data_IF_337779166636
#
_entry.id   IF_337779166636
#
_cell.length_a   1.000
_cell.length_b   1.000
_cell.length_c   1.000
_cell.angle_alpha   90.00
_cell.angle_beta   90.00
_cell.angle_gamma   90.00
#
_symmetry.space_group_name_H-M   'P 1'
#
loop_
_entity.id
_entity.type
_entity.pdbx_description
1 polymer ?
#
# COMPACT_ATOMS: atom_id res chain seq x y z
N UNK A 1 13.27 4.78 -7.53
CA UNK A 1 12.27 5.10 -6.01
C UNK A 1 12.86 3.36 -5.88
N UNK A 2 11.41 3.65 -4.34
CA UNK A 2 10.88 2.75 -4.14
C UNK A 2 9.41 2.65 -4.63
N UNK A 3 8.39 2.35 -3.54
CA UNK A 3 6.99 2.10 -3.89
C UNK A 3 6.27 3.40 -3.86
N UNK A 4 5.46 4.02 -4.82
CA UNK A 4 4.98 5.28 -5.06
C UNK A 4 4.00 5.62 -4.26
N UNK A 5 3.25 4.13 -3.67
CA UNK A 5 2.11 4.61 -2.85
C UNK A 5 2.19 3.46 -2.23
N UNK A 6 3.19 3.55 -0.70
CA UNK A 6 2.49 2.43 0.38
C UNK A 6 2.45 1.86 1.69
N UNK A 7 1.26 1.25 1.73
CA UNK A 7 0.06 1.51 2.43
C UNK A 7 0.43 0.22 3.63
N UNK A 8 0.81 1.13 5.13
CA UNK A 8 1.32 -0.09 5.93
C UNK A 8 0.68 0.32 7.26
N UNK A 9 0.25 -0.76 8.34
CA UNK A 9 -0.29 -0.71 9.71
C UNK A 9 0.64 -1.30 10.56
N UNK A 10 1.84 -0.83 10.91
CA UNK A 10 2.84 -1.12 11.50
C UNK A 10 3.50 -2.20 11.56
N UNK A 11 4.43 -2.67 12.06
CA UNK A 11 5.38 -3.72 12.99
C UNK A 11 4.86 -5.08 13.98
N UNK A 12 5.23 -6.08 13.97
CA UNK A 12 4.73 -7.36 14.57
C UNK A 12 4.12 -6.48 16.17
N UNK A 13 5.31 -6.00 16.61
CA UNK A 13 5.12 -5.24 17.60
C UNK A 13 4.16 -4.35 18.14
N UNK A 14 3.65 -3.82 17.01
CA UNK A 14 2.64 -2.28 17.17
C UNK A 14 1.36 -2.92 16.95
N UNK A 15 1.49 -3.64 15.97
CA UNK A 15 0.26 -5.03 15.81
C UNK A 15 -0.31 -5.12 16.95
N UNK A 16 0.58 -5.67 17.39
CA UNK A 16 0.07 -6.84 19.46
C UNK A 16 -0.48 -5.42 20.13
N UNK A 17 0.13 -4.58 20.02
CA UNK A 17 -0.09 -3.01 21.02
C UNK A 17 -1.19 -2.49 20.68
N UNK A 18 -1.53 -2.28 19.75
CA UNK A 18 -2.31 -1.28 19.07
C UNK A 18 -3.39 -1.92 18.18
N UNK A 19 -3.33 -2.71 17.85
CA UNK A 19 -4.52 -3.47 16.52
C UNK A 19 -5.29 -2.29 15.84
N UNK A 20 -4.37 -1.34 15.16
CA UNK A 20 -5.34 -0.90 14.57
C UNK A 20 -4.78 -0.97 13.04
N UNK A 21 -6.02 -1.54 12.09
CA UNK A 21 -5.68 -1.58 10.75
C UNK A 21 -5.95 -0.36 9.88
N UNK A 22 -4.90 -0.06 8.55
CA UNK A 22 -5.07 0.70 7.67
C UNK A 22 -6.63 0.45 7.07
N UNK A 23 -7.38 1.32 6.93
CA UNK A 23 -9.03 0.55 5.91
C UNK A 23 -9.95 1.85 5.44
N UNK A 24 -10.93 1.40 4.88
CA UNK A 24 -11.64 2.25 4.44
C UNK A 24 -10.85 3.97 3.95
N UNK A 25 -10.15 3.74 2.40
CA UNK A 25 -9.93 4.41 1.77
C UNK A 25 -9.55 4.23 0.24
N UNK A 26 -9.40 5.35 -0.61
CA UNK A 26 -9.21 5.45 -2.06
C UNK A 26 -8.20 6.13 -2.88
N UNK A 27 -7.62 5.30 -3.41
CA UNK A 27 -6.49 5.65 -4.31
C UNK A 27 -7.34 5.86 -5.71
N UNK A 28 -6.90 7.26 -6.25
CA UNK A 28 -7.99 7.40 -7.41
C UNK A 28 -7.57 8.66 -8.03
N UNK A 29 -7.28 8.77 -9.94
CA UNK A 29 -7.17 9.25 -9.88
C UNK A 29 -5.37 10.11 -10.13
N UNK A 30 -4.57 8.93 -10.32
CA UNK A 30 -2.92 9.21 -9.85
C UNK A 30 -2.42 9.07 -10.82
N UNK A 31 -1.18 9.46 -11.24
CA UNK A 31 -0.31 9.07 -12.14
C UNK A 31 1.01 8.38 -11.22
N UNK A 32 1.29 7.41 -11.63
CA UNK A 32 2.67 6.70 -10.49
C UNK A 32 3.66 6.40 -11.57
N UNK A 33 4.43 7.14 -11.60
CA UNK A 33 5.85 6.78 -12.54
C UNK A 33 7.03 6.07 -11.70
N UNK A 34 7.64 5.66 -12.81
CA UNK A 34 9.23 4.85 -11.91
C UNK A 34 9.62 4.81 -10.73
N UNK A 35 8.66 3.77 -9.95
CA UNK A 35 8.71 3.25 -9.39
C UNK A 35 8.48 1.68 -9.18
N UNK A 36 9.55 0.60 -8.07
CA UNK A 36 9.10 -0.61 -7.32
C UNK A 36 7.79 -1.32 -7.53
N UNK A 37 6.57 -0.38 -7.39
CA UNK A 37 5.31 -1.16 -6.95
C UNK A 37 4.42 0.07 -7.39
N UNK A 38 3.66 0.63 -7.98
CA UNK A 38 2.77 1.71 -8.00
C UNK A 38 1.48 1.76 -6.42
N UNK A 39 1.20 0.66 -6.35
CA UNK A 39 0.39 0.03 -4.75
C UNK A 39 1.03 -0.46 -4.51
N UNK A 40 1.66 -0.82 -3.39
CA UNK A 40 2.54 -1.34 -1.88
C UNK A 40 1.94 -1.73 -1.10
N UNK A 41 1.36 -2.73 -0.68
CA UNK A 41 1.13 -3.13 0.73
C UNK A 41 1.82 -3.48 1.53
N UNK A 42 2.48 -3.66 2.77
CA UNK A 42 3.19 -3.87 3.95
C UNK A 42 4.63 -3.56 3.57
N UNK A 43 5.86 -3.74 3.74
CA UNK A 43 5.73 -5.00 4.89
C UNK A 43 5.27 -4.36 5.68
N UNK A 44 5.38 -3.99 6.80
CA UNK A 44 4.85 -3.73 8.20
C UNK A 44 3.35 -3.61 7.96
N UNK A 45 2.60 -4.70 8.07
CA UNK A 45 0.98 -4.65 7.90
C UNK A 45 0.59 -5.23 9.01
N UNK A 46 1.06 -5.59 9.82
CA UNK A 46 0.51 -6.09 11.14
C UNK A 46 -0.62 -6.25 11.80
N UNK A 47 -1.13 -4.84 11.88
CA UNK A 47 -2.34 -4.21 12.23
C UNK A 47 -3.95 -4.30 11.39
N UNK A 48 -3.22 -5.28 9.96
CA UNK A 48 -4.32 -4.96 9.01
C UNK A 48 -4.56 -4.69 7.99
N UNK A 49 -4.90 -4.71 6.89
CA UNK A 49 -5.16 -3.89 5.58
C UNK A 49 -6.18 -4.21 5.32
N UNK A 50 -7.29 -3.84 4.78
CA UNK A 50 -8.73 -4.47 4.33
C UNK A 50 -9.67 -2.93 3.95
N UNK A 51 -10.71 -3.39 3.30
CA UNK A 51 -11.94 -1.98 2.50
C UNK A 51 -10.97 -1.07 1.79
N UNK A 52 -10.00 -1.09 0.80
CA UNK A 52 -9.23 -0.39 0.26
C UNK A 52 -9.87 -0.70 -1.16
N UNK A 53 -9.61 0.73 -1.95
CA UNK A 53 -10.13 0.80 -3.56
C UNK A 53 -8.98 1.50 -4.09
N UNK A 54 -8.23 0.56 -5.27
CA UNK A 54 -7.51 1.85 -6.45
C UNK A 54 -8.30 1.67 -7.64
N UNK A 55 -8.41 2.70 -8.02
CA UNK A 55 -8.97 3.17 -9.84
C UNK A 55 -8.54 4.15 -10.05
N UNK A 56 -9.48 4.43 -11.52
CA UNK A 56 -9.06 5.14 -12.54
C UNK A 56 -7.50 6.22 -12.36
N UNK A 57 -6.34 4.89 -11.95
CA UNK A 57 -4.91 5.50 -11.95
C UNK A 57 -3.98 4.25 -13.23
N UNK A 58 -3.12 5.72 -13.56
CA UNK A 58 -2.24 4.98 -14.55
C UNK A 58 -0.83 5.00 -14.18
N UNK A 59 -0.19 3.55 -14.18
CA UNK A 59 0.66 3.10 -13.69
C UNK A 59 2.08 3.01 -15.16
N UNK A 60 3.04 3.69 -14.63
CA UNK A 60 3.60 3.93 -16.10
C UNK A 60 5.13 3.59 -15.93
N UNK A 61 5.67 2.93 -16.49
CA UNK A 61 7.33 2.58 -15.71
C UNK A 61 7.68 1.97 -14.36
N UNK A 62 6.39 1.53 -13.55
CA UNK A 62 6.70 0.72 -12.35
C UNK A 62 6.92 -0.63 -12.73
N UNK A 63 7.80 -1.08 -11.52
CA UNK A 63 7.95 -2.39 -11.85
C UNK A 63 6.73 -3.52 -11.72
N UNK A 64 6.21 -3.03 -10.78
CA UNK A 64 4.39 -3.60 -10.68
C UNK A 64 3.47 -3.35 -9.95
N UNK A 65 2.46 -3.11 -10.78
CA UNK A 65 1.08 -2.46 -10.66
C UNK A 65 0.47 -2.55 -8.95
N UNK A 66 0.55 -3.59 -9.10
CA UNK A 66 0.06 -4.14 -7.40
C UNK A 66 1.11 -4.92 -6.55
N UNK A 67 1.56 -4.93 -5.52
CA UNK A 67 2.67 -5.52 -4.84
C UNK A 67 1.98 -5.79 -3.54
N UNK A 68 1.90 -6.91 -3.07
CA UNK A 68 1.79 -7.26 -1.58
C UNK A 68 2.81 -7.88 -0.84
N UNK A 69 3.56 -7.23 0.68
CA UNK A 69 4.43 -7.74 1.05
C UNK A 69 3.88 -7.94 2.47
N UNK A 70 4.53 -8.97 3.29
CA UNK A 70 4.29 -9.25 4.93
C UNK A 70 5.71 -9.53 5.71
#
# INVERSE_FOLDING_TARGET
>A
GDDCVAVKSGKIYMGRKYAVPCSEFNIRNCLMEDGHGAVTIGSEMAGGVHDMVVKDCVFMRTDRGLRIKT
#
